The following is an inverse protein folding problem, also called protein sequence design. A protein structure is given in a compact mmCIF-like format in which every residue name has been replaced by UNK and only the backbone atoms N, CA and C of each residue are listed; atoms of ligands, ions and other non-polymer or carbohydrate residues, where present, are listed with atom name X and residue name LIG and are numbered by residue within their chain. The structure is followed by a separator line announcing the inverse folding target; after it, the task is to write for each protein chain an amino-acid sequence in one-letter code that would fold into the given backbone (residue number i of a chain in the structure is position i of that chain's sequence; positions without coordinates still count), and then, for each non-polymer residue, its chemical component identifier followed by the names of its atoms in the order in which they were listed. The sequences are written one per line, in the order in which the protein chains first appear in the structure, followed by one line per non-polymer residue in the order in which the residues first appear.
data_IF_631427580532
#
_entry.id   IF_631427580532
#
_cell.length_a   1.000
_cell.length_b   1.000
_cell.length_c   1.000
_cell.angle_alpha   90.00
_cell.angle_beta   90.00
_cell.angle_gamma   90.00
#
_symmetry.space_group_name_H-M   'P 1'
#
loop_
_entity.id
_entity.type
_entity.pdbx_description
1 polymer ?
#
# COMPACT_ATOMS: atom_id res chain seq x y z
N UNK A 1 19.05 6.08 -16.97
CA UNK A 1 18.86 6.68 -17.87
C UNK A 1 17.36 7.73 -17.50
N UNK A 2 17.45 9.02 -17.05
CA UNK A 2 15.61 9.65 -16.76
C UNK A 2 14.99 9.60 -18.72
N UNK A 3 14.04 9.05 -17.88
CA UNK A 3 13.19 8.98 -19.57
C UNK A 3 12.77 10.91 -20.20
N UNK A 4 12.33 10.87 -21.60
CA UNK A 4 11.78 12.30 -21.77
C UNK A 4 11.19 12.80 -21.00
N UNK A 5 10.78 13.61 -20.79
CA UNK A 5 10.16 14.54 -19.91
C UNK A 5 8.99 14.45 -20.29
N UNK A 6 8.10 14.01 -20.00
CA UNK A 6 6.71 14.30 -20.17
C UNK A 6 5.82 14.76 -20.13
N UNK A 7 4.86 15.68 -20.57
CA UNK A 7 4.25 16.84 -20.34
C UNK A 7 3.64 16.99 -18.81
N UNK A 8 3.83 17.95 -18.27
CA UNK A 8 3.60 18.29 -17.06
C UNK A 8 1.72 17.68 -16.85
N UNK A 9 1.75 16.89 -15.61
CA UNK A 9 0.31 16.68 -14.94
C UNK A 9 0.18 14.79 -15.58
N UNK A 10 0.83 14.28 -16.45
CA UNK A 10 0.80 12.94 -17.02
C UNK A 10 1.30 12.04 -16.49
N UNK A 11 2.31 12.11 -15.49
CA UNK A 11 2.67 11.61 -14.93
C UNK A 11 3.88 12.07 -13.74
N UNK A 12 3.63 11.53 -12.71
CA UNK A 12 4.17 12.21 -11.56
C UNK A 12 5.24 11.22 -10.85
N UNK A 13 4.73 9.98 -10.95
CA UNK A 13 5.99 8.61 -10.59
C UNK A 13 6.39 7.69 -11.54
N UNK A 14 6.30 7.68 -13.15
CA UNK A 14 6.96 6.78 -13.66
C UNK A 14 8.71 6.77 -13.64
N UNK A 15 9.46 5.79 -13.79
CA UNK A 15 10.59 5.46 -14.15
C UNK A 15 10.54 4.34 -14.88
N UNK A 16 11.60 4.57 -15.36
CA UNK A 16 12.98 3.34 -16.31
C UNK A 16 12.03 1.83 -16.04
N UNK A 17 12.10 1.82 -14.94
CA UNK A 17 11.53 0.57 -14.60
C UNK A 17 9.91 0.02 -15.22
N UNK A 18 9.10 1.43 -14.84
CA UNK A 18 7.85 1.13 -15.42
C UNK A 18 7.46 1.03 -17.11
N UNK A 19 8.79 1.52 -17.75
CA UNK A 19 8.95 1.25 -19.32
C UNK A 19 8.77 -0.31 -19.38
N UNK A 20 9.55 -0.85 -18.67
CA UNK A 20 10.22 -2.26 -18.40
C UNK A 20 8.60 -2.91 -18.46
N UNK A 21 7.80 -2.66 -17.24
CA UNK A 21 6.57 -2.75 -16.55
C UNK A 21 5.29 -2.93 -18.03
N UNK A 22 5.49 -1.58 -18.52
CA UNK A 22 4.94 -1.05 -19.72
C UNK A 22 4.57 -2.16 -20.89
N UNK A 23 5.96 -2.22 -21.09
CA UNK A 23 6.55 -3.43 -22.66
C UNK A 23 6.49 -5.02 -22.54
N UNK A 24 6.90 -5.11 -21.12
CA UNK A 24 6.49 -6.40 -20.54
C UNK A 24 5.12 -6.92 -20.70
N UNK A 25 4.46 -5.82 -19.73
CA UNK A 25 2.49 -5.86 -19.65
C UNK A 25 1.55 -5.89 -20.83
N UNK A 26 2.06 -5.21 -21.57
CA UNK A 26 1.21 -5.23 -23.16
C UNK A 26 2.28 -6.14 -23.85
N UNK A 27 2.84 -7.06 -23.99
CA UNK A 27 2.96 -8.07 -24.48
C UNK A 27 2.66 -9.38 -23.80
N UNK A 28 2.60 -9.21 -22.66
CA UNK A 28 1.89 -10.31 -21.59
C UNK A 28 0.64 -10.66 -21.73
N UNK A 29 -0.25 -9.01 -22.00
CA UNK A 29 -1.82 -9.16 -22.22
C UNK A 29 -2.28 -9.52 -23.51
N UNK A 30 -1.10 -9.08 -24.78
CA UNK A 30 -1.01 -10.04 -26.38
C UNK A 30 -1.16 -11.06 -26.23
N UNK A 31 -0.24 -11.63 -25.37
CA UNK A 31 -0.43 -13.45 -25.59
C UNK A 31 -1.29 -13.74 -25.15
N UNK A 32 -1.78 -13.27 -23.78
CA UNK A 32 -2.89 -13.91 -23.17
C UNK A 32 -4.41 -13.84 -23.94
N UNK A 33 -4.34 -12.84 -24.67
CA UNK A 33 -5.54 -12.67 -25.49
C UNK A 33 -5.49 -13.25 -26.53
N UNK A 34 -4.15 -13.57 -27.29
CA UNK A 34 -4.40 -14.64 -27.88
C UNK A 34 -4.15 -15.96 -27.73
N UNK A 35 -4.28 -16.50 -26.68
CA UNK A 35 -4.28 -17.92 -25.71
C UNK A 35 -5.65 -18.15 -25.96
N UNK A 36 -6.21 -16.55 -25.11
CA UNK A 36 -7.86 -17.09 -25.18
C UNK A 36 -8.86 -16.87 -26.32
N UNK A 37 -8.44 -16.41 -27.32
CA UNK A 37 -8.93 -16.46 -28.88
C UNK A 37 -8.81 -17.45 -29.35
N UNK A 38 -7.94 -18.39 -29.09
CA UNK A 38 -7.54 -19.92 -29.40
C UNK A 38 -8.53 -21.12 -28.67
N UNK A 39 -8.78 -20.52 -27.56
CA UNK A 39 -10.04 -21.50 -26.29
C UNK A 39 -11.11 -21.35 -26.81
N UNK A 40 -11.69 -19.73 -26.99
CA UNK A 40 -13.42 -19.64 -27.28
C UNK A 40 -13.39 -18.95 -28.19
N UNK A 41 -14.73 -18.75 -28.94
CA UNK A 41 -15.27 -17.69 -29.71
C UNK A 41 -15.60 -16.35 -28.44
N UNK A 42 -15.94 -16.61 -27.52
CA UNK A 42 -15.83 -14.79 -26.83
C UNK A 42 -15.53 -15.04 -26.10
N UNK A 43 -13.83 -14.80 -26.45
CA UNK A 43 -12.78 -14.58 -25.77
C UNK A 43 -13.02 -12.92 -25.80
N UNK A 44 -13.41 -12.36 -26.33
CA UNK A 44 -13.72 -10.64 -26.23
C UNK A 44 -14.39 -10.11 -25.14
N UNK A 45 -15.34 -11.04 -24.54
CA UNK A 45 -15.97 -10.99 -23.50
C UNK A 45 -15.12 -11.04 -22.22
N UNK A 46 -14.27 -11.85 -22.18
CA UNK A 46 -13.20 -12.36 -21.14
C UNK A 46 -11.93 -10.38 -20.79
N UNK A 47 -11.30 -10.46 -22.06
CA UNK A 47 -11.05 -9.14 -22.29
C UNK A 47 -11.34 -7.98 -22.05
N UNK A 48 -12.73 -7.59 -22.73
CA UNK A 48 -13.60 -6.56 -22.05
C UNK A 48 -13.99 -6.76 -20.60
N UNK A 49 -14.16 -7.23 -19.72
CA UNK A 49 -14.70 -7.36 -18.17
C UNK A 49 -13.72 -7.58 -17.69
N UNK A 50 -12.54 -8.35 -17.83
CA UNK A 50 -11.28 -8.25 -17.23
C UNK A 50 -10.73 -7.01 -16.93
N UNK A 51 -10.99 -6.46 -18.24
CA UNK A 51 -10.08 -4.84 -18.40
C UNK A 51 -11.14 -3.80 -17.45
N UNK A 52 -12.51 -4.28 -17.60
CA UNK A 52 -13.68 -3.15 -17.00
C UNK A 52 -13.25 -3.54 -15.30
N UNK A 53 -13.05 -4.89 -15.08
CA UNK A 53 -12.41 -4.51 -13.39
C UNK A 53 -11.46 -4.18 -13.23
N UNK A 54 -10.23 -4.14 -13.90
CA UNK A 54 -9.10 -4.02 -13.64
C UNK A 54 -9.10 -2.52 -13.52
N UNK A 55 -9.92 -1.48 -14.64
CA UNK A 55 -10.05 -0.66 -14.59
C UNK A 55 -10.78 0.24 -13.31
N UNK A 56 -11.87 -0.29 -12.81
CA UNK A 56 -12.62 -0.15 -12.11
C UNK A 56 -12.12 -0.65 -10.23
N UNK A 57 -11.30 -1.35 -10.09
CA UNK A 57 -9.94 -1.70 -9.20
C UNK A 57 -9.43 -0.64 -8.73
N UNK A 58 -8.59 0.04 -10.20
CA UNK A 58 -7.70 1.16 -9.95
C UNK A 58 -8.36 2.29 -9.82
N UNK A 59 -9.48 2.56 -10.28
CA UNK A 59 -10.23 3.76 -9.28
C UNK A 59 -10.42 3.70 -7.91
N UNK A 60 -11.00 2.27 -7.60
CA UNK A 60 -11.27 1.75 -6.14
C UNK A 60 -10.06 2.31 -5.52
N UNK A 61 -8.71 1.68 -5.86
CA UNK A 61 -7.47 2.19 -5.37
C UNK A 61 -6.99 3.35 -4.83
N UNK A 62 -7.66 4.73 -5.62
CA UNK A 62 -7.42 5.85 -5.36
C UNK A 62 -8.18 6.64 -3.80
N UNK A 63 -9.40 5.55 -3.43
CA UNK A 63 -9.98 5.94 -2.34
C UNK A 63 -9.93 5.05 -1.65
N UNK A 64 -9.03 4.03 -1.56
CA UNK A 64 -8.75 3.00 -0.40
C UNK A 64 -7.31 3.17 0.20
N UNK A 65 -6.09 3.62 -1.12
CA UNK A 65 -5.09 3.50 -0.47
C UNK A 65 -4.17 4.88 -1.05
N UNK A 66 -4.16 5.26 0.29
CA UNK A 66 -3.26 6.58 -0.03
C UNK A 66 -2.20 6.59 1.14
N UNK A 67 -1.19 7.19 1.23
CA UNK A 67 0.06 7.90 1.89
C UNK A 67 -0.38 9.44 1.71
N UNK A 68 -0.51 10.36 3.13
CA UNK A 68 -0.44 11.57 2.98
C UNK A 68 0.38 12.25 2.59
N UNK A 69 0.87 13.37 2.50
CA UNK A 69 2.32 14.10 2.53
C UNK A 69 2.92 14.10 4.17
N UNK A 70 4.26 13.67 3.88
CA UNK A 70 4.84 13.06 4.84
C UNK A 70 6.61 14.20 4.93
N UNK A 71 7.32 13.89 6.06
CA UNK A 71 8.44 14.36 6.23
C UNK A 71 9.57 12.93 6.46
N UNK A 72 8.99 11.91 6.48
CA UNK A 72 9.95 10.55 6.46
C UNK A 72 10.66 10.56 5.41
N UNK A 73 11.96 10.40 5.68
CA UNK A 73 13.02 10.34 4.55
C UNK A 73 12.98 11.51 3.79
N UNK A 74 12.24 12.65 3.89
CA UNK A 74 12.34 13.83 3.30
C UNK A 74 12.25 15.48 3.95
N UNK A 75 13.14 15.90 4.60
CA UNK A 75 13.61 17.05 5.57
C UNK A 75 12.45 18.42 4.78
N UNK A 76 12.52 18.40 3.86
CA UNK A 76 11.41 19.76 3.14
C UNK A 76 10.31 19.38 2.88
N UNK A 77 9.65 18.15 3.27
CA UNK A 77 8.76 17.17 3.12
C UNK A 77 8.17 17.14 1.64
N UNK A 78 7.88 16.04 2.04
CA UNK A 78 7.56 15.35 0.62
C UNK A 78 6.04 15.33 0.30
N UNK A 79 5.59 15.45 -0.96
CA UNK A 79 3.89 14.93 -1.14
C UNK A 79 3.28 13.65 -0.98
N UNK A 80 2.36 13.37 -0.70
CA UNK A 80 1.72 11.87 -0.95
C UNK A 80 1.69 11.56 -1.82
N UNK A 81 0.69 10.58 -2.03
CA UNK A 81 0.16 9.75 -3.27
C UNK A 81 -0.99 8.93 -2.86
N UNK A 82 -1.95 8.51 -3.40
CA UNK A 82 -2.85 7.69 -3.87
C UNK A 82 -2.74 6.30 -4.77
N UNK A 83 -3.20 5.57 -4.60
CA UNK A 83 -3.69 4.23 -5.24
C UNK A 83 -2.54 3.14 -5.04
N UNK A 84 -3.11 1.61 -5.62
CA UNK A 84 -1.97 0.68 -5.43
C UNK A 84 -2.74 -0.24 -6.67
N UNK A 85 -1.22 -1.56 -6.68
CA UNK A 85 -0.06 -1.76 -6.45
C UNK A 85 0.84 -0.57 -6.74
N UNK A 86 0.48 0.41 -8.03
CA UNK A 86 1.37 1.32 -8.03
C UNK A 86 0.59 2.63 -7.45
N UNK A 87 1.40 3.98 -7.71
CA UNK A 87 0.89 4.91 -7.10
C UNK A 87 0.14 5.59 -8.33
N UNK A 88 -1.25 6.48 -8.30
CA UNK A 88 -1.73 6.78 -9.23
C UNK A 88 -1.95 8.27 -9.19
N UNK A 89 -1.88 8.76 -8.25
CA UNK A 89 -2.13 10.44 -7.83
C UNK A 89 -1.52 11.09 -6.96
N UNK A 90 -0.90 12.03 -7.10
CA UNK A 90 -0.05 12.74 -6.17
C UNK A 90 -0.90 13.68 -5.33
N UNK A 91 -0.01 13.93 -4.19
CA UNK A 91 -1.26 14.98 -2.83
C UNK A 91 -0.49 15.68 -3.01
N UNK A 92 -0.52 16.73 -2.94
CA UNK A 92 -0.05 18.14 -2.22
C UNK A 92 -0.30 18.29 -1.25
N UNK A 93 0.79 19.50 -0.80
CA UNK A 93 0.39 19.80 0.74
C UNK A 93 -0.54 20.66 1.25
N UNK A 94 -1.07 21.38 -0.25
CA UNK A 94 -2.66 21.91 -0.13
C UNK A 94 -3.68 21.18 0.08
N UNK A 95 -3.50 19.64 0.07
CA UNK A 95 -4.54 18.95 -0.14
C UNK A 95 -5.00 18.66 -1.64
N UNK A 96 -4.48 19.00 -2.05
CA UNK A 96 -4.94 18.80 -4.02
C UNK A 96 -4.53 17.50 -4.47
N UNK A 97 -5.76 16.54 -5.05
CA UNK A 97 -4.90 15.11 -5.45
C UNK A 97 -5.10 15.36 -6.94
N UNK A 98 -3.74 15.56 -7.98
CA UNK A 98 -3.40 15.36 -9.17
C UNK A 98 -3.31 14.38 -9.49
N UNK A 99 -4.13 13.95 -10.68
CA UNK A 99 -4.09 12.26 -11.00
C UNK A 99 -3.04 11.95 -12.07
N UNK A 100 -2.14 11.46 -12.02
CA UNK A 100 -1.18 11.14 -13.35
C UNK A 100 -1.98 10.49 -15.03
N UNK A 101 -2.23 10.82 -15.42
CA UNK A 101 -3.15 9.23 -16.62
C UNK A 101 -2.11 8.52 -17.01
N UNK A 102 -0.59 8.40 -17.18
CA UNK A 102 0.40 7.85 -17.69
C UNK A 102 0.54 6.36 -16.27
N UNK A 103 0.68 7.21 -14.73
CA UNK A 103 0.36 6.57 -13.82
C UNK A 103 -0.91 5.27 -13.37
N UNK A 104 -1.92 5.83 -13.96
CA UNK A 104 -3.38 5.61 -14.43
C UNK A 104 -3.40 4.31 -14.67
N UNK A 105 -3.06 4.42 -16.54
CA UNK A 105 -3.05 3.47 -16.74
C UNK A 105 -2.05 2.51 -17.05
N UNK A 106 -0.36 2.68 -16.08
CA UNK A 106 0.01 1.66 -15.93
C UNK A 106 -0.45 0.73 -14.99
N UNK A 107 -1.02 1.34 -13.48
CA UNK A 107 -1.43 0.77 -12.57
C UNK A 107 -2.48 -0.22 -13.09
N UNK A 108 -3.19 0.51 -14.30
CA UNK A 108 -4.65 -0.46 -14.92
C UNK A 108 -3.96 -1.66 -15.80
N UNK A 109 -3.20 -1.44 -16.40
CA UNK A 109 -2.47 -2.42 -17.20
C UNK A 109 -1.68 -3.60 -16.51
N UNK A 110 -1.14 -3.06 -15.34
CA UNK A 110 -0.66 -4.22 -14.44
C UNK A 110 -2.06 -5.46 -13.60
N UNK A 111 -2.80 -4.10 -12.83
CA UNK A 111 -4.20 -4.89 -12.51
C UNK A 111 -5.31 -5.81 -13.51
N UNK A 112 -4.47 -5.45 -14.96
CA UNK A 112 -5.66 -6.18 -16.32
C UNK A 112 -4.56 -7.84 -16.58
N UNK A 113 -3.28 -7.31 -16.13
CA UNK A 113 -2.63 -8.61 -16.54
C UNK A 113 -2.98 -9.69 -15.62
N UNK A 114 -2.98 -8.86 -14.06
CA UNK A 114 -3.03 -9.63 -12.96
C UNK A 114 -4.72 -10.61 -13.07
N UNK A 115 -5.55 -9.82 -13.38
CA UNK A 115 -6.88 -10.11 -13.47
C UNK A 115 -6.69 -11.34 -14.34
N UNK A 116 -6.88 -11.20 -16.03
CA UNK A 116 -6.55 -11.89 -16.57
C UNK A 116 -5.75 -13.17 -16.68
N UNK A 117 -4.49 -13.53 -15.99
CA UNK A 117 -3.80 -14.37 -15.11
C UNK A 117 -4.52 -15.11 -14.39
N UNK A 118 -5.28 -14.35 -13.63
CA UNK A 118 -6.25 -15.22 -12.47
C UNK A 118 -7.50 -15.73 -13.53
N UNK A 119 -8.18 -15.03 -14.30
CA UNK A 119 -8.88 -16.20 -15.19
C UNK A 119 -8.83 -17.38 -15.55
N UNK A 120 -7.39 -17.12 -16.36
CA UNK A 120 -6.45 -18.13 -16.77
C UNK A 120 -6.00 -19.32 -15.69
N UNK A 121 -5.90 -18.88 -14.66
CA UNK A 121 -5.50 -19.62 -13.72
C UNK A 121 -6.97 -20.24 -12.73
N UNK A 122 -8.09 -19.55 -13.09
CA UNK A 122 -9.11 -20.00 -12.91
C UNK A 122 -9.80 -21.15 -13.62
N UNK A 123 -9.52 -20.87 -14.97
CA UNK A 123 -9.46 -21.72 -16.14
C UNK A 123 -9.25 -23.21 -16.06
N UNK A 124 -7.63 -23.00 -15.18
CA UNK A 124 -6.81 -24.77 -15.49
C UNK A 124 -7.49 -25.02 -14.14
N UNK A 125 -7.69 -24.25 -13.28
CA UNK A 125 -8.20 -25.15 -11.86
C UNK A 125 -9.76 -25.48 -11.92
N UNK A 126 -10.61 -25.03 -12.69
CA UNK A 126 -11.69 -25.79 -13.23
C UNK A 126 -11.90 -26.91 -13.90
N UNK A 127 -11.14 -26.98 -14.82
CA UNK A 127 -10.83 -27.79 -15.75
C UNK A 127 -10.36 -29.22 -14.50
N UNK A 128 -9.08 -28.91 -13.95
CA UNK A 128 -8.17 -30.04 -12.61
C UNK A 128 -9.71 -30.26 -11.99
N UNK A 129 -10.48 -29.70 -11.15
CA UNK A 129 -11.03 -30.60 -10.39
C UNK A 129 -12.67 -30.96 -10.88
N UNK A 130 -12.55 -30.95 -12.24
CA UNK A 130 -13.64 -31.64 -13.07
C UNK A 130 -14.97 -30.35 -12.37
N UNK A 131 -14.87 -29.30 -12.65
CA UNK A 131 -15.76 -28.00 -12.12
C UNK A 131 -17.45 -28.74 -12.98
N UNK A 132 -17.68 -29.01 -13.90
CA UNK A 132 -18.93 -29.04 -14.44
C UNK A 132 -19.39 -30.24 -13.07
N UNK A 133 -18.36 -31.14 -13.15
CA UNK A 133 -19.78 -32.37 -11.95
C UNK A 133 -19.98 -31.97 -10.51
N UNK A 134 -19.82 -30.49 -10.10
CA UNK A 134 -19.72 -30.44 -8.99
C UNK A 134 -21.14 -29.99 -8.98
N UNK A 135 -21.67 -30.33 -7.61
CA UNK A 135 -23.12 -29.84 -7.44
C UNK A 135 -22.61 -27.80 -6.95
N UNK A 136 -23.88 -26.87 -7.14
CA UNK A 136 -23.73 -25.71 -7.58
C UNK A 136 -22.96 -25.00 -6.32
N UNK A 137 -23.60 -25.94 -4.77
CA UNK A 137 -23.15 -25.41 -3.68
C UNK A 137 -21.21 -25.48 -3.18
N UNK A 138 -20.93 -26.57 -4.17
CA UNK A 138 -19.28 -26.64 -4.07
C UNK A 138 -18.87 -25.86 -4.98
N UNK A 139 -19.01 -25.08 -5.95
CA UNK A 139 -19.06 -24.23 -7.80
C UNK A 139 -19.20 -23.46 -5.98
N UNK A 140 -19.74 -22.63 -5.83
CA UNK A 140 -20.21 -21.75 -5.30
C UNK A 140 -18.93 -21.43 -3.39
N UNK A 141 -18.69 -22.35 -2.99
CA UNK A 141 -17.46 -22.63 -1.79
C UNK A 141 -16.00 -22.57 -2.68
N UNK A 142 -15.74 -23.46 -3.82
CA UNK A 142 -14.93 -22.81 -4.60
C UNK A 142 -14.48 -21.83 -5.30
N UNK A 143 -15.41 -21.50 -5.99
CA UNK A 143 -15.28 -19.90 -6.11
C UNK A 143 -15.08 -18.67 -5.10
N UNK A 144 -15.63 -18.62 -3.93
CA UNK A 144 -15.34 -18.08 -2.38
C UNK A 144 -13.49 -18.16 -1.99
N UNK A 145 -13.59 -19.57 -2.55
CA UNK A 145 -12.17 -19.95 -2.08
C UNK A 145 -10.83 -19.31 -2.71
N UNK A 146 -10.89 -19.88 -4.30
CA UNK A 146 -10.05 -18.96 -4.85
C UNK A 146 -9.70 -17.29 -5.13
N UNK A 147 -11.60 -16.96 -4.97
CA UNK A 147 -11.23 -15.44 -4.94
C UNK A 147 -10.99 -14.67 -3.28
N UNK A 148 -11.86 -15.63 -2.46
CA UNK A 148 -11.29 -14.47 -0.85
C UNK A 148 -9.81 -14.76 -0.78
N UNK A 149 -9.63 -16.03 -0.52
CA UNK A 149 -8.21 -16.48 -0.12
C UNK A 149 -7.17 -15.67 -0.46
N UNK A 150 -6.77 -15.78 -1.78
CA UNK A 150 -5.53 -14.95 -2.06
C UNK A 150 -5.26 -13.33 -1.65
N UNK A 151 -7.15 -12.98 -1.95
CA UNK A 151 -6.87 -11.72 -1.28
C UNK A 151 -6.71 -11.24 0.10
N UNK A 152 -7.22 -12.40 0.71
CA UNK A 152 -6.99 -12.58 2.43
C UNK A 152 -5.45 -12.19 3.26
N UNK A 153 -4.39 -13.66 2.13
CA UNK A 153 -3.15 -13.18 2.07
C UNK A 153 -2.38 -12.43 1.85
N UNK A 154 -3.40 -11.95 0.54
CA UNK A 154 -2.37 -10.53 0.05
C UNK A 154 -1.02 -9.71 0.80
N UNK A 155 -1.98 -9.14 2.32
CA UNK A 155 -1.34 -8.47 3.31
C UNK A 155 -0.05 -8.96 3.78
N UNK A 156 0.53 -10.48 3.59
CA UNK A 156 1.28 -11.09 4.05
C UNK A 156 2.60 -11.22 3.32
N UNK A 157 2.19 -10.67 1.98
CA UNK A 157 3.20 -10.55 0.97
C UNK A 157 4.05 -9.62 0.02
N UNK A 158 2.94 -8.49 0.25
CA UNK A 158 3.12 -7.40 0.00
C UNK A 158 2.70 -6.26 0.87
N UNK A 159 3.82 -5.34 0.73
CA UNK A 159 4.06 -4.59 1.64
C UNK A 159 2.13 -3.28 1.63
N UNK A 160 2.25 -2.45 2.50
CA UNK A 160 1.11 -1.72 2.05
C UNK A 160 1.77 -0.70 1.83
N UNK A 161 0.99 0.50 1.52
CA UNK A 161 1.33 1.65 1.02
C UNK A 161 1.89 2.25 2.08
N UNK A 162 3.05 2.96 1.88
CA UNK A 162 4.21 3.54 3.01
C UNK A 162 5.14 4.62 2.11
N UNK A 163 5.64 5.44 3.31
CA UNK A 163 7.16 6.23 2.57
C UNK A 163 8.04 5.08 2.87
N UNK A 164 8.93 5.86 1.45
CA UNK A 164 10.54 4.87 1.37
C UNK A 164 11.47 5.65 2.67
N UNK A 165 12.22 5.04 3.84
CA UNK A 165 12.96 5.44 4.90
C UNK A 165 14.15 4.95 4.80
N UNK A 166 15.74 5.47 4.91
CA UNK A 166 16.77 5.07 4.51
C UNK A 166 17.21 5.73 6.40
N UNK A 167 18.73 4.48 6.58
CA UNK A 167 19.47 4.57 7.62
C UNK A 167 18.61 4.98 8.97
N UNK A 168 19.21 5.82 9.55
CA UNK A 168 18.01 6.14 11.03
C UNK A 168 17.12 6.00 10.72
N UNK A 169 16.02 6.72 10.11
CA UNK A 169 14.90 6.75 9.97
C UNK A 169 14.33 5.44 10.33
N UNK A 170 14.99 4.19 9.35
CA UNK A 170 14.59 2.94 9.01
C UNK A 170 14.32 2.18 10.24
N UNK A 171 15.60 2.54 10.92
CA UNK A 171 16.28 1.90 12.24
C UNK A 171 14.89 2.53 13.46
N UNK A 172 14.36 3.81 13.62
CA UNK A 172 13.43 4.45 14.21
C UNK A 172 11.83 3.86 13.67
N UNK A 173 11.70 3.57 12.46
CA UNK A 173 10.26 2.95 11.36
C UNK A 173 10.57 1.67 12.12
N UNK A 174 11.62 0.40 12.48
CA UNK A 174 11.01 -0.62 12.49
C UNK A 174 11.39 -1.09 13.95
N UNK A 175 11.66 -0.08 15.10
CA UNK A 175 12.01 -0.36 16.36
C UNK A 175 10.83 0.34 16.70
N UNK A 176 9.56 1.10 16.34
CA UNK A 176 8.68 1.61 16.94
C UNK A 176 7.28 0.71 16.02
N UNK A 177 7.98 -0.25 15.08
CA UNK A 177 6.91 -1.17 14.40
C UNK A 177 7.31 -2.36 15.30
N UNK A 178 8.52 -3.17 15.39
CA UNK A 178 8.57 -3.76 16.55
C UNK A 178 7.95 -3.55 17.74
N UNK A 179 8.31 -2.86 18.84
CA UNK A 179 7.71 -2.18 19.26
C UNK A 179 5.50 -2.33 19.89
N UNK A 180 5.25 -1.83 18.30
CA UNK A 180 3.99 -1.28 18.59
C UNK A 180 3.37 -3.23 18.31
N UNK A 181 4.03 -4.13 17.87
CA UNK A 181 4.01 -5.43 17.36
C UNK A 181 4.21 -6.32 18.75
N UNK A 182 5.12 -6.18 19.30
CA UNK A 182 5.85 -7.32 20.40
C UNK A 182 5.14 -6.61 21.80
N UNK A 183 5.87 -5.51 22.13
CA UNK A 183 5.18 -4.99 23.40
C UNK A 183 4.04 -4.74 23.53
N UNK A 184 3.63 -4.42 22.75
CA UNK A 184 2.00 -3.51 22.39
C UNK A 184 0.72 -4.58 22.20
N UNK A 185 1.16 -5.56 21.55
CA UNK A 185 0.56 -6.24 20.86
C UNK A 185 -0.87 -6.22 19.74
N UNK A 186 -0.33 -4.90 19.10
CA UNK A 186 -1.02 -4.08 18.09
C UNK A 186 -2.15 -5.67 17.05
N UNK A 187 -0.83 -6.08 16.68
CA UNK A 187 -1.25 -6.95 15.65
C UNK A 187 -2.02 -7.70 16.02
N UNK A 188 -2.93 -8.63 15.36
CA UNK A 188 -3.87 -9.56 16.03
C UNK A 188 -4.81 -10.02 14.67
N UNK A 189 -6.23 -10.58 15.34
CA UNK A 189 -7.43 -10.18 14.89
C UNK A 189 -7.52 -9.51 13.51
N UNK A 190 -7.41 -8.47 13.84
CA UNK A 190 -7.87 -7.08 12.98
C UNK A 190 -7.25 -6.32 12.31
N UNK A 191 -5.52 -6.17 13.30
CA UNK A 191 -4.94 -5.43 12.29
C UNK A 191 -3.53 -6.71 12.05
N UNK A 192 -3.35 -7.19 10.94
CA UNK A 192 -1.98 -8.09 10.30
C UNK A 192 -0.89 -7.19 10.32
N UNK A 193 -1.44 -5.59 9.45
CA UNK A 193 -0.30 -5.19 9.37
C UNK A 193 0.34 -3.65 9.07
N UNK A 194 1.57 -3.23 9.71
CA UNK A 194 1.58 -1.93 10.47
C UNK A 194 2.18 -0.88 8.72
N UNK A 195 1.40 -0.22 8.25
CA UNK A 195 2.29 0.96 7.11
C UNK A 195 2.95 1.94 8.23
N UNK A 196 4.38 2.72 7.66
CA UNK A 196 4.73 3.83 8.10
C UNK A 196 3.77 5.20 7.04
N UNK A 197 3.20 5.95 8.24
CA UNK A 197 2.69 7.15 7.95
C UNK A 197 3.14 8.21 7.60
N UNK A 198 4.04 8.60 8.28
CA UNK A 198 4.86 9.45 8.88
C UNK A 198 5.78 9.30 10.10
N UNK A 199 6.98 10.40 10.30
CA UNK A 199 7.71 10.13 11.49
C UNK A 199 8.48 11.68 11.64
N UNK A 200 8.30 12.02 12.66
CA UNK A 200 9.02 13.27 13.28
C UNK A 200 9.80 13.23 14.64
N UNK A 201 11.05 13.91 13.86
CA UNK A 201 11.91 14.04 14.85
C UNK A 201 11.57 15.59 15.68
N UNK A 202 11.44 15.19 17.38
CA UNK A 202 11.22 16.62 17.63
C UNK A 202 12.47 17.62 18.66
N UNK A 203 13.60 16.19 18.76
CA UNK A 203 14.68 17.18 19.06
C UNK A 203 16.03 16.42 18.54
N UNK A 204 17.29 16.37 18.12
CA UNK A 204 18.44 16.37 17.58
C UNK A 204 18.97 14.86 18.64
N UNK A 205 19.82 14.01 18.53
CA UNK A 205 20.68 12.69 19.11
C UNK A 205 20.86 13.48 20.32
N UNK A 206 20.71 13.00 21.56
CA UNK A 206 21.40 13.19 23.04
C UNK A 206 22.81 13.25 22.84
N UNK A 207 23.82 12.89 21.88
CA UNK A 207 25.40 12.56 22.36
C UNK A 207 25.73 13.83 21.48
N UNK A 208 24.67 15.18 21.34
CA UNK A 208 25.56 16.81 21.35
C UNK A 208 25.10 17.51 22.60
N UNK A 209 24.10 16.56 23.96
CA UNK A 209 23.88 17.54 24.75
C UNK A 209 24.57 17.23 25.85
N UNK A 210 25.39 18.09 26.61
CA UNK A 210 26.14 18.10 28.06
C UNK A 210 24.79 17.58 29.20
N UNK A 211 23.94 17.36 29.51
CA UNK A 211 22.68 16.81 30.20
C UNK A 211 21.54 16.06 29.54
N UNK A 212 22.34 14.79 29.44
CA UNK A 212 21.11 14.44 27.97
C UNK A 212 19.86 13.84 29.37
N UNK A 213 18.73 14.22 28.52
CA UNK A 213 17.27 13.50 29.61
C UNK A 213 16.67 11.77 28.84
N UNK A 214 17.10 10.87 29.38
CA UNK A 214 16.87 10.09 28.66
C UNK A 214 15.29 9.50 28.33
N UNK A 215 14.39 10.28 29.40
CA UNK A 215 13.01 10.17 29.56
C UNK A 215 12.05 10.88 28.45
N UNK A 216 13.06 12.18 27.81
CA UNK A 216 12.24 12.61 26.90
C UNK A 216 11.91 11.96 25.35
N UNK A 217 10.68 11.95 25.24
CA UNK A 217 10.00 11.92 23.81
C UNK A 217 11.16 12.64 22.79
N UNK A 218 11.53 12.15 21.76
CA UNK A 218 12.63 13.06 20.82
C UNK A 218 12.40 12.15 19.34
N UNK A 219 11.23 10.95 19.25
CA UNK A 219 11.01 11.04 18.05
C UNK A 219 9.57 10.10 18.28
N UNK A 220 8.79 10.72 17.28
CA UNK A 220 7.50 10.07 17.34
C UNK A 220 7.48 9.14 15.78
N UNK A 221 6.83 8.28 15.99
CA UNK A 221 6.36 7.47 14.52
C UNK A 221 5.30 7.39 14.17
N UNK A 222 4.41 8.04 13.38
CA UNK A 222 3.06 7.37 12.83
C UNK A 222 3.04 6.22 12.26
N UNK A 223 1.80 5.44 12.64
CA UNK A 223 1.58 3.94 12.04
C UNK A 223 0.37 3.36 11.46
N UNK A 224 -0.28 3.02 10.19
CA UNK A 224 -1.15 2.84 9.95
C UNK A 224 -1.23 0.97 10.74
N UNK A 225 -2.76 0.74 10.51
CA UNK A 225 -3.02 -0.42 10.83
C UNK A 225 -3.90 -0.88 9.62
N UNK A 226 -3.71 -2.31 8.97
CA UNK A 226 -4.10 -2.97 7.87
C UNK A 226 -4.85 -3.84 8.42
N UNK A 227 -6.13 -4.88 7.78
CA UNK A 227 -6.87 -5.50 7.78
C UNK A 227 -6.42 -6.52 6.98
N UNK A 228 -6.56 -8.25 7.59
CA UNK A 228 -6.63 -9.23 6.62
C UNK A 228 -7.05 -8.86 4.45
N UNK A 229 -7.92 -7.86 4.63
CA UNK A 229 -8.17 -7.52 3.36
C UNK A 229 -7.29 -6.32 3.00
N UNK A 230 -6.36 -5.80 3.52
CA UNK A 230 -5.72 -4.34 3.31
C UNK A 230 -6.81 -3.12 3.56
N UNK A 231 -7.53 -3.10 4.56
CA UNK A 231 -8.65 -2.03 4.14
C UNK A 231 -7.87 -1.59 5.65
N UNK A 232 -7.73 -0.31 5.56
CA UNK A 232 -7.07 0.89 6.81
C UNK A 232 -8.61 0.59 8.24
N UNK A 233 -7.38 0.46 9.47
CA UNK A 233 -8.53 0.62 10.25
C UNK A 233 -8.16 1.56 11.01
N UNK A 234 -6.78 1.84 11.66
CA UNK A 234 -6.86 2.37 12.99
C UNK A 234 -5.56 2.96 12.99
N UNK A 235 -4.61 4.19 13.27
CA UNK A 235 -3.57 5.04 13.26
C UNK A 235 -2.92 4.45 14.73
N UNK A 236 -1.92 4.31 14.80
CA UNK A 236 -0.95 4.24 16.23
C UNK A 236 0.04 5.58 16.02
N UNK A 237 0.13 6.14 17.09
CA UNK A 237 1.63 7.01 17.75
C UNK A 237 2.46 6.70 18.66
N UNK A 238 3.91 6.32 18.27
CA UNK A 238 4.57 5.55 18.84
C UNK A 238 5.59 6.54 19.12
N UNK A 239 5.87 6.95 20.86
CA UNK A 239 6.52 7.84 20.89
C UNK A 239 7.93 6.70 21.39
N UNK A 240 9.24 7.25 20.85
CA UNK A 240 10.72 6.37 21.13
C UNK A 240 10.98 7.38 22.40
N UNK A 241 12.02 6.66 22.61
CA UNK A 241 13.07 7.06 23.86
C UNK A 241 14.25 7.87 23.19
N UNK A 242 14.84 8.62 23.55
CA UNK A 242 16.26 8.96 22.50
C UNK A 242 17.12 8.66 21.67
N UNK A 243 17.27 7.63 22.31
CA UNK A 243 18.28 6.38 21.43
C UNK A 243 17.39 5.86 20.15
N UNK A 244 15.90 6.05 20.11
CA UNK A 244 14.86 5.16 19.10
C UNK A 244 14.41 4.12 19.40
N UNK A 245 15.45 2.97 20.67
CA UNK A 245 15.36 1.79 20.37
C UNK A 245 13.73 1.48 21.19
N UNK A 246 13.73 1.88 21.97
CA UNK A 246 12.45 1.63 23.04
C UNK A 246 11.37 2.28 22.68
N UNK A 247 9.84 1.80 23.14
CA UNK A 247 8.86 2.53 22.76
C UNK A 247 8.09 3.17 24.51
N UNK A 248 8.13 4.90 23.94
CA UNK A 248 7.78 4.87 25.65
C UNK A 248 6.29 4.99 26.04
N UNK A 249 5.55 5.38 24.86
CA UNK A 249 4.09 5.21 24.92
C UNK A 249 3.30 4.97 23.41
N UNK A 250 2.50 4.61 23.44
CA UNK A 250 1.49 4.22 22.18
C UNK A 250 -0.13 4.65 22.52
N UNK A 251 -0.05 5.99 21.42
CA UNK A 251 -1.43 6.58 21.48
C UNK A 251 -2.44 5.74 19.83
N UNK A 252 -3.48 5.23 20.00
CA UNK A 252 -4.29 4.71 19.24
C UNK A 252 -4.88 6.28 18.61
N UNK A 253 -5.23 6.29 17.76
CA UNK A 253 -5.90 7.15 16.79
C UNK A 253 -6.76 7.07 15.99
N UNK A 254 -7.77 7.81 15.67
CA UNK A 254 -8.53 7.49 14.14
C UNK A 254 -8.68 7.98 12.90
N UNK A 255 -8.96 7.38 12.23
CA UNK A 255 -8.22 7.80 10.87
C UNK A 255 -8.46 8.88 10.07
N UNK A 256 -9.74 9.81 10.47
CA UNK A 256 -10.42 10.72 10.08
C UNK A 256 -9.64 12.25 10.80
N UNK A 257 -8.35 12.11 11.24
CA UNK A 257 -8.02 13.17 11.36
C UNK A 257 -6.58 13.52 11.53
N UNK A 258 -5.48 14.01 11.03
CA UNK A 258 -3.87 14.12 11.54
C UNK A 258 -3.62 13.09 12.39
N UNK A 259 -2.40 12.88 12.22
CA UNK A 259 -1.71 11.78 13.28
C UNK A 259 -1.32 12.95 14.20
N UNK A 260 -1.15 14.10 13.97
CA UNK A 260 0.17 15.15 15.34
C UNK A 260 -1.45 15.55 16.13
N UNK A 261 -2.57 15.80 15.50
CA UNK A 261 -3.56 16.75 15.62
C UNK A 261 -3.81 16.41 17.00
N UNK A 262 -3.51 15.13 18.19
CA UNK A 262 -4.05 15.09 19.07
C UNK A 262 -2.89 14.60 20.78
N UNK A 263 -2.13 15.55 20.96
CA UNK A 263 -1.52 15.55 21.71
C UNK A 263 -1.39 16.59 22.72
N UNK A 264 -1.97 17.87 22.85
CA UNK A 264 -2.28 18.93 23.88
C UNK A 264 -2.67 18.94 25.28
N UNK A 265 -3.13 17.64 25.21
CA UNK A 265 -3.80 17.49 26.76
C UNK A 265 -2.71 17.01 27.63
N UNK A 266 -2.06 17.43 27.88
CA UNK A 266 -1.24 16.74 29.14
C UNK A 266 -0.20 17.55 29.90
N UNK A 267 0.41 18.88 29.44
CA UNK A 267 1.74 19.60 30.15
C UNK A 267 1.14 20.95 30.49
N UNK A 268 0.63 21.14 30.94
CA UNK A 268 0.17 22.28 32.22
C UNK A 268 0.01 21.40 33.59
N UNK A 269 1.05 21.95 34.44
CA UNK A 269 1.37 21.61 35.98
C UNK A 269 2.93 21.51 35.99
#
# INVERSE_FOLDING_TARGET
MPLPQLPEGWSYFADWRDLLLALGGILSVTLLIIWWRQQTRHWYRIAIVTFLIAFGMSFVSIYLFWVPPYYAGCVAGCPGWRGYPLPVAQITFAGQTQIGLVDFLLNTLLLWLLVLLASLIGQLVSVAINWEHRSWRGRLLTALLIFFLPWAFLPRYLPPPQPVTTDEELRLVTNARRAAESTYGITGLWVQRLALEDLRQLSPNPLGEQTPDLSAVRSQVCLRGYTYFFVPWRRYRVSLEPTGVTALSITELPLNGSCWDGGDEGVTG
#
